data_IF_999754257383
#
_entry.id   IF_999754257383
#
_cell.length_a   1.000
_cell.length_b   1.000
_cell.length_c   1.000
_cell.angle_alpha   90.00
_cell.angle_beta   90.00
_cell.angle_gamma   90.00
#
_symmetry.space_group_name_H-M   'P 1'
#
loop_
_entity.id
_entity.type
_entity.pdbx_description
1 polymer ?
#
# COMPACT_ATOMS: atom_id res chain seq x y z
N UNK A 1 -0.99 -20.87 -38.18
CA UNK A 1 -1.42 -20.47 -39.84
C UNK A 1 -2.52 -19.14 -39.35
N UNK A 2 -1.72 -17.87 -39.51
CA UNK A 2 -2.61 -16.68 -39.62
C UNK A 2 -1.87 -15.35 -39.48
N UNK A 3 -1.59 -14.53 -40.44
CA UNK A 3 -0.64 -13.41 -40.38
C UNK A 3 -0.73 -12.15 -39.65
N UNK A 4 0.31 -11.17 -39.97
CA UNK A 4 0.18 -10.09 -39.52
C UNK A 4 1.37 -8.93 -39.09
N UNK A 5 2.38 -9.37 -39.19
CA UNK A 5 3.94 -8.45 -38.78
C UNK A 5 3.60 -7.36 -40.01
N UNK A 6 3.06 -5.98 -39.33
CA UNK A 6 3.54 -4.98 -40.55
C UNK A 6 5.13 -4.48 -39.83
N UNK A 7 6.33 -4.92 -40.11
CA UNK A 7 7.36 -4.39 -39.78
C UNK A 7 7.62 -2.90 -41.15
N UNK A 8 7.45 -1.58 -40.42
CA UNK A 8 7.36 -0.47 -40.88
C UNK A 8 8.55 0.05 -42.00
N UNK A 9 8.93 -0.31 -42.82
CA UNK A 9 10.10 -0.20 -43.97
C UNK A 9 10.47 1.54 -43.77
N UNK A 10 11.79 1.70 -44.44
CA UNK A 10 11.90 3.16 -44.63
C UNK A 10 12.91 4.21 -44.01
N UNK A 11 14.25 2.97 -43.56
CA UNK A 11 14.99 3.92 -44.02
C UNK A 11 16.10 4.53 -44.78
N UNK A 12 15.60 5.08 -45.59
CA UNK A 12 16.84 5.84 -46.48
C UNK A 12 16.29 7.07 -47.25
N UNK A 13 16.58 8.51 -47.06
CA UNK A 13 17.64 9.10 -47.68
C UNK A 13 17.94 10.28 -46.81
N UNK A 14 18.89 10.12 -46.69
CA UNK A 14 20.07 11.08 -46.83
C UNK A 14 20.63 11.84 -48.23
N UNK A 15 19.67 12.86 -48.13
CA UNK A 15 19.56 13.65 -49.58
C UNK A 15 20.25 15.07 -49.40
N UNK A 16 21.54 15.70 -49.34
CA UNK A 16 21.64 17.08 -49.10
C UNK A 16 20.61 17.94 -49.23
N UNK A 17 20.18 18.84 -48.25
CA UNK A 17 19.98 20.46 -48.35
C UNK A 17 20.61 20.85 -47.83
N UNK A 18 22.01 21.33 -48.53
CA UNK A 18 23.12 21.87 -48.31
C UNK A 18 21.78 23.66 -48.35
N UNK A 19 22.21 24.61 -47.13
CA UNK A 19 21.82 26.14 -47.81
C UNK A 19 20.41 26.39 -47.90
N UNK A 20 19.77 26.64 -47.09
CA UNK A 20 18.87 27.36 -47.19
C UNK A 20 18.82 28.23 -45.60
N UNK A 21 19.40 29.21 -45.23
CA UNK A 21 19.22 30.12 -43.90
C UNK A 21 17.87 30.60 -43.97
N UNK A 22 16.84 30.03 -43.17
CA UNK A 22 15.89 30.21 -43.29
C UNK A 22 15.82 32.13 -42.18
N UNK A 23 15.50 33.33 -43.17
CA UNK A 23 15.37 34.43 -42.80
C UNK A 23 14.65 34.19 -41.52
N UNK A 24 15.29 34.67 -40.45
CA UNK A 24 15.14 34.87 -38.93
C UNK A 24 13.78 35.93 -38.66
N UNK A 25 12.59 35.60 -39.10
CA UNK A 25 11.88 36.43 -38.97
C UNK A 25 11.20 36.47 -37.11
N UNK A 26 11.41 37.79 -36.76
CA UNK A 26 10.91 37.44 -35.54
C UNK A 26 9.65 36.69 -34.80
N UNK A 27 8.79 36.94 -35.40
CA UNK A 27 7.14 36.03 -35.22
C UNK A 27 7.48 34.61 -35.39
N UNK A 28 8.41 33.73 -35.78
CA UNK A 28 8.25 32.62 -35.89
C UNK A 28 9.14 31.87 -34.21
N UNK A 29 10.06 32.80 -34.20
CA UNK A 29 10.58 32.40 -32.94
C UNK A 29 10.16 32.18 -31.43
N UNK A 30 8.71 33.36 -31.35
CA UNK A 30 7.88 33.38 -30.53
C UNK A 30 6.43 32.18 -30.45
N UNK A 31 6.34 31.77 -31.79
CA UNK A 31 5.44 30.60 -32.06
C UNK A 31 6.09 29.36 -31.50
N UNK A 32 7.53 29.04 -31.59
CA UNK A 32 8.30 27.67 -31.13
C UNK A 32 8.06 27.87 -29.42
N UNK A 33 8.59 28.99 -28.63
CA UNK A 33 8.71 29.26 -27.64
C UNK A 33 7.52 29.13 -27.40
N UNK A 34 6.12 28.56 -27.54
CA UNK A 34 4.89 28.97 -26.66
C UNK A 34 4.52 27.66 -27.12
N UNK A 35 5.05 26.86 -28.30
CA UNK A 35 4.48 25.29 -28.03
C UNK A 35 5.78 24.60 -27.11
N UNK A 36 7.00 24.89 -26.76
CA UNK A 36 7.76 24.18 -25.69
C UNK A 36 7.14 24.55 -24.33
N UNK A 37 6.72 25.78 -24.41
CA UNK A 37 6.00 26.22 -22.98
C UNK A 37 4.86 25.44 -22.80
N UNK A 38 3.70 25.24 -23.37
CA UNK A 38 2.66 24.69 -23.31
C UNK A 38 2.75 22.32 -22.87
N UNK A 39 4.18 22.02 -23.26
CA UNK A 39 4.49 20.75 -22.93
C UNK A 39 5.30 20.24 -21.76
N UNK A 40 5.83 21.66 -21.44
CA UNK A 40 6.09 21.69 -19.77
C UNK A 40 5.15 21.59 -18.90
N UNK A 41 3.91 21.96 -19.26
CA UNK A 41 2.53 22.36 -17.85
C UNK A 41 1.81 21.10 -18.27
N UNK A 42 2.12 20.03 -18.54
CA UNK A 42 1.13 18.56 -18.10
C UNK A 42 1.26 18.35 -16.73
N UNK A 43 -0.18 18.38 -15.78
CA UNK A 43 0.05 17.80 -14.88
C UNK A 43 0.47 16.65 -14.81
N UNK A 44 1.30 16.52 -13.57
CA UNK A 44 1.92 15.25 -13.05
C UNK A 44 0.57 14.51 -11.97
N UNK A 45 0.11 13.46 -12.43
CA UNK A 45 -1.15 12.73 -11.93
C UNK A 45 -0.72 12.49 -10.51
N UNK A 46 -0.67 13.55 -9.48
CA UNK A 46 -0.31 13.62 -7.98
C UNK A 46 -0.88 11.57 -7.89
N UNK A 47 -0.49 10.73 -7.68
CA UNK A 47 -0.98 9.88 -7.26
C UNK A 47 -1.24 9.94 -5.52
N UNK A 48 -2.20 9.90 -4.80
CA UNK A 48 -2.76 9.96 -3.70
C UNK A 48 -3.35 8.64 -3.61
N UNK A 49 -2.32 7.81 -2.46
CA UNK A 49 -2.38 6.39 -2.16
C UNK A 49 -2.06 6.31 -0.76
N UNK A 50 -3.16 5.40 0.19
CA UNK A 50 -2.12 4.50 1.27
C UNK A 50 -1.35 3.84 1.36
N UNK A 51 0.12 3.70 1.45
CA UNK A 51 0.61 2.95 1.12
C UNK A 51 1.30 2.16 2.52
N UNK A 52 1.64 1.22 2.82
CA UNK A 52 2.65 0.42 3.67
C UNK A 52 4.18 0.14 3.70
N UNK A 53 5.00 0.51 4.27
CA UNK A 53 6.41 -0.50 4.22
C UNK A 53 6.57 -0.95 5.25
N UNK A 54 7.18 -2.27 5.21
CA UNK A 54 7.43 -3.41 5.53
C UNK A 54 9.16 -3.40 6.11
N UNK A 55 9.75 -2.48 7.56
CA UNK A 55 11.13 -2.59 7.30
C UNK A 55 11.28 -3.35 7.65
N UNK A 56 10.74 -5.05 8.27
CA UNK A 56 10.99 -6.02 8.93
C UNK A 56 11.83 -6.69 8.33
N UNK A 57 12.45 -8.12 8.47
CA UNK A 57 13.34 -9.21 7.54
C UNK A 57 11.93 -10.20 7.35
N UNK A 58 10.88 -10.09 8.09
CA UNK A 58 9.66 -11.06 7.68
C UNK A 58 8.91 -10.84 6.83
N UNK A 59 8.01 -11.71 6.27
CA UNK A 59 6.99 -11.40 5.87
C UNK A 59 5.28 -11.00 6.72
N UNK A 60 4.32 -9.94 6.49
CA UNK A 60 3.78 -9.86 7.28
C UNK A 60 2.24 -9.52 6.69
N UNK A 61 1.31 -10.19 7.49
CA UNK A 61 0.22 -10.08 6.94
C UNK A 61 -1.12 -8.59 7.34
N UNK A 62 -1.44 -7.98 6.60
CA UNK A 62 -2.32 -6.18 7.07
C UNK A 62 -3.15 -6.67 7.03
N UNK A 63 -4.27 -5.89 7.56
CA UNK A 63 -5.82 -5.43 7.91
C UNK A 63 -5.81 -4.48 7.63
N UNK A 64 -6.65 -3.88 6.85
CA UNK A 64 -6.72 -2.14 7.06
C UNK A 64 -8.42 -1.96 7.81
N UNK A 65 -8.68 -0.84 8.42
CA UNK A 65 -9.73 -0.43 8.97
C UNK A 65 -10.15 1.06 8.67
N UNK A 66 -11.30 1.64 8.17
CA UNK A 66 -11.47 2.67 8.04
C UNK A 66 -13.09 3.09 8.31
N UNK A 67 -13.52 4.54 8.01
CA UNK A 67 -14.95 4.74 7.94
C UNK A 67 -15.23 5.48 6.36
N UNK A 68 -16.29 4.75 5.73
CA UNK A 68 -17.36 5.36 4.57
C UNK A 68 -18.60 5.57 5.22
N UNK A 69 -18.27 7.17 5.24
CA UNK A 69 -19.52 7.61 5.81
C UNK A 69 -19.65 7.44 7.30
N UNK A 70 -20.87 6.70 7.31
CA UNK A 70 -21.32 6.46 9.12
C UNK A 70 -20.87 5.36 8.84
N UNK A 71 -20.25 4.40 8.19
CA UNK A 71 -20.40 2.79 8.45
C UNK A 71 -18.98 2.29 8.50
N UNK A 72 -18.05 1.50 9.55
CA UNK A 72 -16.90 0.91 9.71
C UNK A 72 -16.67 -0.04 8.27
N UNK A 73 -15.66 -0.26 7.74
CA UNK A 73 -15.11 -0.94 6.82
C UNK A 73 -13.75 -1.88 7.18
N UNK A 74 -13.49 -2.95 7.80
CA UNK A 74 -12.06 -3.65 7.52
C UNK A 74 -12.26 -4.28 6.15
N UNK A 75 -10.76 -4.52 6.16
CA UNK A 75 -10.51 -5.45 4.63
C UNK A 75 -9.43 -5.87 5.39
N UNK A 76 -8.43 -6.91 4.15
CA UNK A 76 -7.50 -8.09 4.74
C UNK A 76 -7.26 -8.95 3.80
N UNK A 77 -6.58 -10.08 3.66
CA UNK A 77 -4.96 -9.80 3.64
C UNK A 77 -4.27 -9.32 2.70
N UNK A 78 -3.55 -8.03 2.96
CA UNK A 78 -2.74 -7.96 2.15
C UNK A 78 -1.08 -8.72 2.75
N UNK A 79 -0.56 -9.30 1.98
CA UNK A 79 1.19 -9.86 2.13
C UNK A 79 1.90 -9.39 1.78
N UNK A 80 2.55 -8.85 2.59
CA UNK A 80 4.01 -7.25 2.32
C UNK A 80 5.29 -8.03 2.38
N UNK A 81 6.07 -8.39 1.88
CA UNK A 81 7.39 -8.92 1.91
C UNK A 81 8.45 -8.27 2.48
N UNK A 82 9.45 -8.96 3.13
CA UNK A 82 10.51 -8.46 3.82
C UNK A 82 10.73 -6.88 3.09
N UNK A 83 11.39 -5.76 3.88
CA UNK A 83 11.93 -4.94 3.26
C UNK A 83 10.89 -4.15 1.93
N UNK A 84 9.86 -4.48 2.09
CA UNK A 84 9.24 -4.38 0.43
C UNK A 84 7.80 -2.96 0.94
N UNK A 85 7.02 -2.52 0.01
CA UNK A 85 6.26 -1.43 0.46
C UNK A 85 4.91 -2.03 -0.49
N UNK A 86 3.79 -2.07 -0.10
CA UNK A 86 2.75 -2.32 -0.46
C UNK A 86 1.42 -1.20 -0.63
N UNK A 87 0.52 -1.06 -1.48
CA UNK A 87 -0.62 -0.08 -1.24
C UNK A 87 -2.01 -0.62 -0.91
N UNK A 88 -2.38 0.02 -0.14
CA UNK A 88 -3.79 -1.02 1.17
C UNK A 88 -4.99 -0.01 0.60
N UNK A 89 -4.61 0.82 0.04
CA UNK A 89 -5.77 2.12 -0.80
C UNK A 89 -5.51 2.95 -2.11
N UNK A 90 -6.17 2.67 -2.74
CA UNK A 90 -5.90 3.38 -4.22
C UNK A 90 -6.38 4.97 -4.34
N UNK A 91 -5.94 5.96 -4.47
CA UNK A 91 -6.57 6.99 -4.37
C UNK A 91 -6.67 7.70 -3.65
N UNK A 92 -7.29 9.22 -3.40
CA UNK A 92 -7.49 10.52 -2.55
C UNK A 92 -8.46 9.40 -1.30
N UNK A 93 -7.24 9.83 -0.29
CA UNK A 93 -7.94 9.39 1.45
C UNK A 93 -9.37 10.38 2.07
N UNK A 94 -10.40 9.67 2.04
CA UNK A 94 -11.09 10.71 2.33
C UNK A 94 -11.68 10.92 3.99
N UNK A 95 -11.07 9.64 4.32
CA UNK A 95 -10.95 9.91 6.33
C UNK A 95 -9.54 10.26 6.62
N UNK A 96 -9.70 10.50 7.83
CA UNK A 96 -8.35 10.94 8.39
C UNK A 96 -7.40 10.40 8.98
N UNK A 97 -8.59 9.31 10.02
CA UNK A 97 -8.09 8.23 10.73
C UNK A 97 -7.84 7.15 10.03
N UNK A 98 -7.51 6.04 9.66
CA UNK A 98 -7.05 4.86 9.44
C UNK A 98 -6.55 3.81 11.05
N UNK A 99 -7.35 2.32 10.57
CA UNK A 99 -7.01 1.52 11.88
C UNK A 99 -6.28 0.30 11.06
N UNK A 100 -5.03 -0.06 11.55
CA UNK A 100 -4.19 -0.72 11.13
C UNK A 100 -4.28 -2.27 12.05
N UNK A 101 -3.83 -3.40 11.28
CA UNK A 101 -3.44 -4.65 12.04
C UNK A 101 -2.38 -5.06 11.03
N UNK A 102 -1.85 -5.43 11.66
CA UNK A 102 -0.20 -6.54 11.18
C UNK A 102 0.02 -7.70 12.01
N UNK A 103 0.41 -8.57 11.22
CA UNK A 103 0.85 -9.88 11.48
C UNK A 103 2.08 -10.50 11.27
N UNK A 104 3.10 -10.63 11.69
CA UNK A 104 4.47 -11.13 11.49
C UNK A 104 4.28 -12.94 11.33
N UNK A 105 4.31 -13.53 10.15
CA UNK A 105 3.82 -14.78 9.59
C UNK A 105 5.18 -15.40 10.13
N UNK A 106 6.44 -15.10 10.04
CA UNK A 106 7.80 -15.79 9.80
C UNK A 106 8.11 -15.87 11.42
N UNK A 107 8.20 -14.73 12.22
CA UNK A 107 8.69 -15.05 13.89
C UNK A 107 7.78 -14.96 14.59
N UNK A 108 6.43 -14.47 14.35
CA UNK A 108 5.23 -14.59 15.32
C UNK A 108 5.58 -13.41 15.71
N UNK A 109 4.23 -12.68 16.68
CA UNK A 109 4.05 -11.17 17.15
C UNK A 109 2.59 -10.44 15.55
N UNK A 110 2.27 -9.41 16.46
CA UNK A 110 1.95 -8.51 15.66
C UNK A 110 1.73 -6.82 16.31
N UNK A 111 1.34 -6.16 15.33
CA UNK A 111 1.34 -5.32 15.58
C UNK A 111 0.05 -4.64 15.96
N UNK A 112 -0.88 -4.73 17.29
CA UNK A 112 -2.01 -4.28 17.39
C UNK A 112 -2.46 -3.19 18.14
N UNK A 113 -3.74 -2.74 18.65
CA UNK A 113 -3.82 -1.47 18.80
C UNK A 113 -5.29 -1.85 19.87
N UNK A 114 -5.76 -0.93 20.00
CA UNK A 114 -7.33 -0.30 21.34
C UNK A 114 -8.41 -0.26 20.29
N UNK A 115 -8.58 -0.59 18.72
CA UNK A 115 -9.61 0.26 18.33
C UNK A 115 -10.04 -1.51 17.64
N UNK A 116 -11.28 -2.11 18.46
CA UNK A 116 -11.77 -3.19 17.82
C UNK A 116 -12.49 -3.24 17.05
N UNK A 117 -11.94 -4.31 16.11
CA UNK A 117 -12.95 -4.36 14.61
C UNK A 117 -12.86 -5.33 14.40
N UNK A 118 -13.66 -6.44 13.19
CA UNK A 118 -13.68 -7.58 12.94
C UNK A 118 -12.93 -7.57 11.56
N UNK A 119 -12.45 -9.08 11.54
CA UNK A 119 -11.52 -9.82 11.34
C UNK A 119 -12.19 -11.16 10.68
N UNK A 120 -11.01 -11.87 9.65
CA UNK A 120 -11.81 -13.15 9.14
C UNK A 120 -10.52 -13.75 8.80
N UNK A 121 -10.18 -15.25 8.90
CA UNK A 121 -8.69 -16.15 8.30
C UNK A 121 -8.15 -15.61 7.27
N UNK A 122 -9.64 -15.63 6.06
CA UNK A 122 -8.66 -15.52 4.64
C UNK A 122 -9.14 -14.08 4.00
N UNK A 123 -8.63 -13.77 3.04
CA UNK A 123 -9.09 -12.61 2.49
C UNK A 123 -10.54 -11.60 2.55
N UNK A 124 -10.47 -11.09 2.78
CA UNK A 124 -11.89 -9.97 3.62
C UNK A 124 -12.36 -8.94 3.38
N UNK A 125 -13.40 -8.01 2.66
CA UNK A 125 -14.17 -7.08 3.62
C UNK A 125 -15.50 -7.03 4.38
N UNK A 126 -15.29 -6.40 5.51
CA UNK A 126 -16.25 -6.35 6.17
C UNK A 126 -17.13 -4.64 6.62
N UNK A 127 -18.55 -5.29 6.46
CA UNK A 127 -18.44 -3.63 6.75
C UNK A 127 -19.34 -3.72 8.19
N UNK A 128 -19.38 -2.80 9.53
CA UNK A 128 -19.85 -2.85 10.81
C UNK A 128 -18.66 -3.83 11.50
N UNK A 129 -18.32 -3.09 12.79
CA UNK A 129 -17.45 -3.22 13.49
C UNK A 129 -17.88 -4.24 14.95
N UNK A 130 -19.05 -4.23 14.92
CA UNK A 130 -20.47 -4.51 15.77
C UNK A 130 -20.04 -5.86 15.91
N UNK A 131 -20.72 -7.28 17.06
CA UNK A 131 -21.28 -8.26 17.09
C UNK A 131 -20.46 -9.25 16.12
N UNK A 132 -18.97 -8.67 16.27
CA UNK A 132 -18.07 -9.59 14.99
C UNK A 132 -17.87 -11.20 15.20
N UNK A 133 -17.91 -11.38 16.99
CA UNK A 133 -17.86 -13.17 17.10
C UNK A 133 -19.29 -13.38 17.02
N UNK A 134 -20.61 -13.19 17.09
CA UNK A 134 -21.90 -13.51 16.44
C UNK A 134 -22.01 -13.54 15.02
N UNK A 135 -21.45 -12.83 14.24
CA UNK A 135 -21.27 -13.02 13.23
C UNK A 135 -20.58 -14.00 12.80
N UNK A 136 -19.89 -14.46 13.38
CA UNK A 136 -18.49 -15.77 12.59
C UNK A 136 -17.32 -14.89 12.61
N UNK A 137 -17.40 -13.77 13.13
CA UNK A 137 -15.66 -12.83 12.83
C UNK A 137 -14.72 -12.88 13.91
N UNK A 138 -13.76 -12.90 14.09
CA UNK A 138 -12.77 -12.82 14.91
C UNK A 138 -12.84 -11.01 15.88
N UNK A 139 -12.56 -10.69 17.17
CA UNK A 139 -12.26 -9.65 17.34
C UNK A 139 -10.88 -9.16 17.28
N UNK A 140 -10.56 -8.33 16.65
CA UNK A 140 -8.92 -7.89 16.63
C UNK A 140 -8.68 -6.70 16.91
N UNK A 141 -7.83 -6.35 17.43
CA UNK A 141 -7.28 -4.54 17.90
C UNK A 141 -6.36 -4.22 16.93
N UNK A 142 -7.03 -3.32 16.29
CA UNK A 142 -5.91 -2.40 15.63
C UNK A 142 -5.30 -1.09 16.00
N UNK A 143 -4.15 -0.33 15.78
CA UNK A 143 -3.49 0.53 15.83
C UNK A 143 -4.43 1.72 15.22
N UNK A 144 -4.22 2.60 15.55
CA UNK A 144 -4.76 3.99 14.50
C UNK A 144 -3.55 4.72 14.12
N UNK A 145 -3.60 5.23 12.97
CA UNK A 145 -2.75 5.88 12.26
C UNK A 145 -3.57 7.64 11.64
N UNK A 146 -3.34 8.41 12.05
CA UNK A 146 -3.44 9.78 11.89
C UNK A 146 -2.71 10.34 10.91
N UNK A 147 -3.15 10.25 9.46
CA UNK A 147 -3.06 10.90 8.09
C UNK A 147 -2.70 12.84 8.68
N UNK A 148 -3.47 13.16 9.56
CA UNK A 148 -2.99 14.62 9.17
C UNK A 148 -4.32 15.38 8.11
N UNK A 149 -4.82 14.76 7.49
CA UNK A 149 -5.82 15.61 6.42
C UNK A 149 -5.25 15.25 4.97
N UNK A 150 -3.88 14.66 5.34
CA UNK A 150 -3.36 14.33 4.01
C UNK A 150 -3.87 13.06 2.92
N UNK A 151 -4.19 13.67 1.97
CA UNK A 151 -4.55 12.66 0.70
C UNK A 151 -3.53 11.51 0.40
N UNK A 152 -2.23 11.58 0.19
CA UNK A 152 -1.15 10.64 0.47
C UNK A 152 -0.56 10.10 2.15
N UNK A 153 -0.26 9.22 2.43
CA UNK A 153 0.07 8.56 3.53
C UNK A 153 1.25 7.24 3.59
N UNK A 154 2.02 7.30 4.44
CA UNK A 154 2.71 6.16 4.41
C UNK A 154 3.34 5.78 5.93
N UNK A 155 2.91 4.51 6.01
CA UNK A 155 2.81 3.75 7.22
C UNK A 155 4.53 2.68 7.25
N UNK A 156 4.99 3.18 8.41
CA UNK A 156 6.32 2.51 8.54
C UNK A 156 6.47 1.06 9.68
N UNK A 157 6.22 -0.02 9.21
CA UNK A 157 6.18 -1.22 9.73
C UNK A 157 7.89 -1.30 10.82
N UNK A 158 7.93 -1.44 12.17
CA UNK A 158 9.53 -2.06 12.32
C UNK A 158 9.34 -2.97 13.72
N UNK A 159 9.98 -3.88 13.56
CA UNK A 159 9.70 -4.48 14.95
C UNK A 159 10.25 -3.60 16.09
N UNK A 160 10.55 -2.63 16.56
CA UNK A 160 10.63 -1.62 17.42
C UNK A 160 9.18 -1.39 18.12
N UNK A 161 8.21 -1.43 16.56
CA UNK A 161 6.86 -0.88 17.17
C UNK A 161 5.84 -1.71 17.39
N UNK A 162 6.47 -3.22 16.97
CA UNK A 162 5.92 -4.38 17.52
C UNK A 162 5.17 -4.62 18.89
N UNK A 163 4.13 -5.09 18.92
CA UNK A 163 3.20 -5.89 19.86
C UNK A 163 4.27 -7.28 20.16
N UNK A 164 5.57 -7.56 21.04
CA UNK A 164 5.52 -9.05 21.39
C UNK A 164 4.12 -9.65 21.91
N UNK A 165 3.81 -10.48 22.06
CA UNK A 165 2.94 -11.62 22.61
C UNK A 165 4.06 -11.48 23.90
N UNK A 166 3.62 -11.30 25.41
CA UNK A 166 4.22 -12.28 26.33
C UNK A 166 4.76 -13.15 25.97
N UNK A 167 6.27 -13.71 26.30
CA UNK A 167 6.66 -15.08 25.81
C UNK A 167 5.86 -15.89 26.46
N UNK A 168 5.33 -16.92 25.73
CA UNK A 168 4.31 -18.23 25.90
C UNK A 168 4.96 -18.14 27.36
N UNK A 169 4.13 -18.07 28.67
CA UNK A 169 4.83 -18.74 29.99
C UNK A 169 4.72 -19.95 29.54
N UNK A 170 6.31 -20.78 29.61
CA UNK A 170 6.66 -21.86 29.46
C UNK A 170 5.77 -23.22 30.27
N UNK A 171 4.92 -23.82 29.16
CA UNK A 171 3.58 -24.20 29.84
C UNK A 171 4.28 -24.46 31.20
N UNK A 172 3.46 -24.79 32.35
CA UNK A 172 4.19 -25.52 33.23
C UNK A 172 4.65 -26.80 33.22
N UNK A 173 5.81 -26.90 33.76
CA UNK A 173 6.35 -28.33 33.46
C UNK A 173 5.36 -29.35 34.35
N UNK A 174 5.17 -30.60 33.41
CA UNK A 174 4.56 -31.53 33.80
C UNK A 174 5.36 -31.49 35.72
N UNK A 175 4.44 -32.05 36.82
CA UNK A 175 5.13 -32.33 37.93
C UNK A 175 5.81 -33.36 38.02
N UNK A 176 6.99 -33.47 38.74
CA UNK A 176 8.07 -34.11 38.87
C UNK A 176 7.48 -35.46 38.93
N UNK A 177 7.55 -36.96 38.31
CA UNK A 177 7.15 -38.32 38.61
C UNK A 177 7.16 -38.50 40.20
N UNK A 178 5.86 -38.97 40.85
CA UNK A 178 6.43 -39.59 42.06
C UNK A 178 7.79 -40.19 42.07
N UNK A 179 7.92 -40.08 43.51
CA UNK A 179 8.96 -41.18 43.99
C UNK A 179 8.59 -42.27 44.51
N UNK A 180 9.41 -43.01 43.56
CA UNK A 180 8.62 -44.48 44.34
C UNK A 180 9.30 -45.06 45.44
N UNK A 181 8.33 -45.56 46.37
CA UNK A 181 8.67 -46.38 47.62
C UNK A 181 9.51 -47.21 47.91
#
# INVERSE_FOLDING_TARGET
MSPGFLGNPILALRARLLFARPAAHPATRRLAALAALALALWPAVAQADFRLCNRTQSRIGIAIGYKEGDTWLTEGWWNVGANSCETLLRGDLPARFYYLYAVDYDQGGEWAGKAHMCTREKEFTIRGAEDCLARGFERTGFFEVDTQQQKSWTVQLTEANQSKPPPQAAAPLPPPPPKKP
#
